data_IF_720110648090
#
_entry.id   IF_720110648090
#
_cell.length_a   1.000
_cell.length_b   1.000
_cell.length_c   1.000
_cell.angle_alpha   90.00
_cell.angle_beta   90.00
_cell.angle_gamma   90.00
#
_symmetry.space_group_name_H-M   'P 1'
#
loop_
_entity.id
_entity.type
_entity.pdbx_description
1 polymer ?
#
# COMPACT_ATOMS: atom_id res chain seq x y z
N UNK A 1 24.86 15.09 -12.89
CA UNK A 1 24.14 13.67 -12.73
C UNK A 1 24.10 13.28 -11.60
N UNK A 2 23.23 13.83 -10.62
CA UNK A 2 23.01 12.56 -9.77
C UNK A 2 23.25 10.84 -9.55
N UNK A 3 24.09 10.00 -8.99
CA UNK A 3 23.69 8.89 -8.93
C UNK A 3 22.55 8.60 -8.85
N UNK A 4 22.53 7.61 -9.43
CA UNK A 4 21.19 6.69 -9.63
C UNK A 4 21.43 6.28 -8.19
N UNK A 5 20.42 6.45 -6.95
CA UNK A 5 19.96 5.69 -5.84
C UNK A 5 20.31 4.17 -6.46
N UNK A 6 21.13 3.64 -6.23
CA UNK A 6 21.30 1.87 -6.68
C UNK A 6 20.34 1.37 -5.40
N UNK A 7 19.38 1.13 -6.10
CA UNK A 7 18.03 0.20 -5.88
C UNK A 7 18.86 -0.92 -4.67
N UNK A 8 18.84 -1.17 -3.70
CA UNK A 8 19.55 -2.27 -2.60
C UNK A 8 18.76 -3.65 -3.36
N UNK A 9 19.40 -4.70 -3.46
CA UNK A 9 18.85 -6.02 -3.51
C UNK A 9 17.46 -6.52 -2.40
N UNK A 10 16.50 -6.62 -3.24
CA UNK A 10 15.20 -7.46 -2.39
C UNK A 10 15.08 -7.59 -1.51
N UNK A 11 15.32 -7.99 -0.05
CA UNK A 11 15.36 -8.69 0.89
C UNK A 11 14.56 -10.15 0.80
N UNK A 12 15.11 -11.38 1.37
CA UNK A 12 14.56 -12.62 1.23
C UNK A 12 14.81 -13.08 2.63
N UNK A 13 13.32 -13.78 3.16
CA UNK A 13 12.06 -13.98 2.54
C UNK A 13 11.23 -13.30 1.74
N UNK A 14 10.20 -13.40 1.13
CA UNK A 14 9.08 -12.49 0.80
C UNK A 14 8.21 -13.05 1.83
N UNK A 15 7.96 -14.00 2.21
CA UNK A 15 6.59 -15.08 2.69
C UNK A 15 7.29 -14.62 3.85
N UNK A 16 7.10 -14.04 4.68
CA UNK A 16 7.46 -13.55 6.51
C UNK A 16 6.37 -14.04 7.17
N UNK A 17 6.22 -15.21 7.52
CA UNK A 17 5.85 -15.59 8.95
C UNK A 17 5.24 -14.97 10.30
N UNK A 18 4.42 -14.63 10.74
CA UNK A 18 4.60 -13.94 12.10
C UNK A 18 5.64 -14.16 13.03
N UNK A 19 5.70 -15.75 13.42
CA UNK A 19 7.23 -15.96 14.43
C UNK A 19 8.45 -15.22 13.86
N UNK A 20 8.67 -15.02 11.86
CA UNK A 20 9.88 -14.25 11.98
C UNK A 20 9.94 -12.81 11.49
N UNK A 21 9.03 -12.14 12.68
CA UNK A 21 8.87 -11.21 12.63
C UNK A 21 10.32 -9.91 12.50
N UNK A 22 11.54 -10.72 13.21
CA UNK A 22 13.01 -9.93 12.65
C UNK A 22 12.97 -9.79 11.24
N UNK A 23 12.90 -9.84 10.14
CA UNK A 23 12.68 -10.33 8.90
C UNK A 23 12.05 -8.72 8.78
N UNK A 24 11.05 -8.76 9.18
CA UNK A 24 10.65 -7.14 8.91
C UNK A 24 11.56 -5.76 8.95
N UNK A 25 12.24 -5.78 9.85
CA UNK A 25 13.06 -4.67 10.31
C UNK A 25 13.86 -5.18 8.77
N UNK A 26 14.57 -5.77 7.97
CA UNK A 26 15.49 -5.79 6.87
C UNK A 26 14.61 -4.91 5.56
N UNK A 27 13.27 -5.64 5.58
CA UNK A 27 12.18 -5.19 5.03
C UNK A 27 11.96 -3.73 4.87
N UNK A 28 12.00 -2.97 6.17
CA UNK A 28 11.61 -1.71 6.44
C UNK A 28 12.88 -0.86 5.71
N UNK A 29 14.04 -1.52 6.42
CA UNK A 29 15.62 -0.80 5.86
C UNK A 29 16.00 -0.64 4.61
N UNK A 30 15.24 -1.97 3.62
CA UNK A 30 15.51 -1.87 2.53
C UNK A 30 13.66 -0.71 1.52
N UNK A 31 13.15 -0.74 2.13
CA UNK A 31 12.38 0.21 1.87
C UNK A 31 12.31 1.78 1.74
N UNK A 32 12.60 1.60 2.95
CA UNK A 32 13.13 3.29 3.27
C UNK A 32 14.41 3.53 2.49
N UNK A 33 15.30 3.08 2.35
CA UNK A 33 16.64 2.91 1.12
C UNK A 33 15.88 3.50 -0.56
N UNK A 34 15.05 3.16 -0.34
CA UNK A 34 14.06 2.95 -2.13
C UNK A 34 14.17 4.92 -2.15
N UNK A 35 13.37 5.39 -1.57
CA UNK A 35 13.20 6.53 -1.73
C UNK A 35 13.36 7.63 -0.32
N UNK A 36 13.26 8.34 0.00
CA UNK A 36 13.03 9.40 1.31
C UNK A 36 11.52 9.44 1.34
N UNK A 37 10.85 9.49 0.16
CA UNK A 37 9.31 9.86 -0.23
C UNK A 37 8.85 9.01 0.75
N UNK A 38 8.87 7.43 1.24
CA UNK A 38 8.27 5.96 1.87
C UNK A 38 8.19 6.35 3.20
N UNK A 39 7.14 6.63 3.94
CA UNK A 39 6.95 6.09 5.12
C UNK A 39 6.23 4.76 5.67
N UNK A 40 6.82 4.42 6.36
CA UNK A 40 6.40 3.20 6.96
C UNK A 40 5.40 3.11 8.85
N UNK A 41 4.46 2.58 8.88
CA UNK A 41 4.17 2.51 10.21
C UNK A 41 3.95 1.38 9.91
N UNK A 42 3.92 1.04 11.38
CA UNK A 42 3.45 -0.33 12.25
C UNK A 42 2.97 -0.39 12.19
N UNK A 43 2.24 -1.66 13.40
CA UNK A 43 1.04 -2.14 13.72
C UNK A 43 0.89 -1.48 15.23
N UNK A 44 2.21 -1.27 15.54
CA UNK A 44 1.83 -0.86 17.30
C UNK A 44 2.21 1.16 17.36
N UNK A 45 2.05 1.66 16.18
CA UNK A 45 2.10 2.98 16.28
C UNK A 45 0.60 3.50 16.68
N UNK A 46 0.72 4.43 17.32
CA UNK A 46 -0.26 4.74 18.18
C UNK A 46 -1.07 6.04 17.28
N UNK A 47 -0.64 6.30 16.16
CA UNK A 47 -1.64 7.15 15.11
C UNK A 47 -1.91 5.84 14.22
N UNK A 48 -1.72 4.66 14.22
CA UNK A 48 -2.20 4.19 12.93
C UNK A 48 -3.67 3.08 13.69
N UNK A 49 -4.86 3.76 12.69
CA UNK A 49 -6.34 3.31 13.28
C UNK A 49 -6.23 2.58 11.32
N UNK A 50 -6.75 1.45 11.41
CA UNK A 50 -7.29 0.79 10.50
C UNK A 50 -8.84 1.21 10.11
N UNK A 51 -9.48 1.58 11.06
CA UNK A 51 -10.90 2.13 10.40
C UNK A 51 -10.55 3.22 10.20
N UNK A 52 -10.56 4.28 10.96
CA UNK A 52 -10.29 5.35 10.18
C UNK A 52 -9.97 5.66 8.41
N UNK A 53 -8.57 4.56 8.45
CA UNK A 53 -8.25 4.84 7.20
C UNK A 53 -8.68 3.94 6.06
N UNK A 54 -9.31 3.20 6.29
CA UNK A 54 -11.11 1.96 5.88
C UNK A 54 -12.29 3.61 5.51
N UNK A 55 -12.30 4.22 6.74
CA UNK A 55 -13.54 5.51 6.14
C UNK A 55 -12.21 6.07 5.47
N UNK A 56 -11.69 6.67 5.82
CA UNK A 56 -11.23 7.52 4.54
C UNK A 56 -11.16 7.25 3.01
N UNK A 57 -10.62 5.51 2.86
CA UNK A 57 -10.97 5.21 1.50
C UNK A 57 -12.35 5.53 0.94
N UNK A 58 -13.08 5.04 1.82
CA UNK A 58 -14.38 4.83 1.63
C UNK A 58 -14.52 6.74 0.70
N UNK A 59 -14.58 7.83 1.44
CA UNK A 59 -14.66 8.96 1.30
C UNK A 59 -14.09 9.62 0.27
N UNK A 60 -12.58 8.97 -0.22
CA UNK A 60 -11.56 9.23 -1.03
C UNK A 60 -12.08 9.34 -2.69
N UNK A 61 -12.62 7.36 -2.62
CA UNK A 61 -12.63 7.32 -4.28
C UNK A 61 -14.28 7.20 -4.39
N UNK A 62 -15.14 8.20 -4.15
CA UNK A 62 -16.65 8.06 -4.54
C UNK A 62 -17.37 7.01 -3.88
N UNK A 63 -16.95 6.05 -3.27
CA UNK A 63 -17.56 4.79 -2.68
C UNK A 63 -18.46 5.12 -1.89
N UNK A 64 -19.92 4.90 -2.39
CA UNK A 64 -20.98 4.67 -1.54
C UNK A 64 -21.32 4.08 -0.29
N UNK A 65 -21.99 4.91 0.60
CA UNK A 65 -21.98 4.96 2.32
C UNK A 65 -22.43 3.55 2.65
N UNK A 66 -22.53 2.63 2.24
CA UNK A 66 -23.83 0.78 1.97
C UNK A 66 -22.60 0.14 1.32
N UNK A 67 -21.41 0.55 1.03
CA UNK A 67 -20.58 -0.46 0.79
C UNK A 67 -19.74 -1.25 1.76
N UNK A 68 -19.54 -2.29 1.71
CA UNK A 68 -18.64 -3.52 2.82
C UNK A 68 -17.42 -3.57 1.84
N UNK A 69 -16.13 -3.59 2.67
CA UNK A 69 -15.00 -4.62 1.97
C UNK A 69 -14.65 -5.08 3.11
N UNK A 70 -14.78 -6.55 2.44
CA UNK A 70 -14.39 -8.05 3.06
C UNK A 70 -12.93 -8.58 3.61
N UNK A 71 -12.38 -7.87 2.62
CA UNK A 71 -10.87 -8.42 2.89
C UNK A 71 -9.87 -7.13 3.49
N UNK A 72 -10.12 -6.52 4.46
CA UNK A 72 -9.63 -5.15 4.94
C UNK A 72 -9.12 -6.22 6.16
N UNK A 73 -7.44 -5.36 6.18
CA UNK A 73 -6.32 -6.46 7.41
C UNK A 73 -6.75 -5.88 8.46
N UNK A 74 -7.13 -7.09 10.05
CA UNK A 74 -6.92 -6.80 10.72
C UNK A 74 -5.48 -6.35 11.40
N UNK A 75 -4.92 -5.66 12.41
CA UNK A 75 -3.83 -5.05 13.00
C UNK A 75 -2.87 -6.63 13.03
N UNK A 76 -3.72 -7.46 13.57
CA UNK A 76 -2.53 -8.57 13.87
C UNK A 76 -1.97 -9.10 12.62
N UNK A 77 -2.90 -9.07 11.82
CA UNK A 77 -2.49 -9.77 10.36
C UNK A 77 -1.36 -8.55 9.53
N UNK A 78 -1.03 -7.24 9.89
CA UNK A 78 -0.87 -6.37 9.19
C UNK A 78 0.57 -6.40 9.95
N UNK A 79 1.82 -6.39 8.82
CA UNK A 79 3.17 -6.40 9.37
C UNK A 79 3.68 -5.21 9.73
N UNK A 80 3.21 -3.86 8.31
CA UNK A 80 3.87 -3.24 8.06
C UNK A 80 2.58 -2.27 7.41
N UNK A 81 2.17 -0.83 7.15
CA UNK A 81 1.70 -0.22 6.47
C UNK A 81 2.75 0.66 5.67
N UNK A 82 2.68 0.85 4.18
CA UNK A 82 3.67 1.78 3.63
C UNK A 82 2.85 2.70 2.82
N UNK A 83 3.21 4.47 3.08
CA UNK A 83 2.84 5.37 2.32
C UNK A 83 3.86 6.16 1.25
N UNK A 84 3.36 6.91 0.27
CA UNK A 84 4.79 7.36 0.02
C UNK A 84 3.93 8.80 -0.11
N UNK A 85 5.33 10.19 -0.73
CA UNK A 85 4.55 11.06 -0.35
C UNK A 85 4.90 11.76 -2.24
N UNK A 86 3.63 11.82 -2.78
CA UNK A 86 3.76 12.10 -4.07
C UNK A 86 3.60 13.23 -4.64
N UNK A 87 3.80 14.62 -2.90
CA UNK A 87 4.21 15.84 -3.56
C UNK A 87 5.04 16.53 -4.42
N UNK A 88 4.65 17.31 -4.98
CA UNK A 88 6.07 18.30 -6.10
C UNK A 88 6.96 19.31 -5.26
N UNK A 89 8.26 19.35 -5.58
CA UNK A 89 8.35 20.05 -4.48
C UNK A 89 8.17 21.25 -4.26
N UNK A 90 8.01 22.37 -2.80
CA UNK A 90 7.45 23.39 -2.63
C UNK A 90 6.27 23.01 -2.42
N UNK A 91 5.65 22.22 -2.60
CA UNK A 91 3.62 21.56 -2.35
C UNK A 91 3.73 20.84 -0.67
N UNK A 92 2.80 21.29 -0.44
CA UNK A 92 2.29 20.37 1.25
C UNK A 92 2.51 18.90 0.79
N UNK A 93 2.91 18.07 1.50
CA UNK A 93 2.84 16.68 1.48
C UNK A 93 1.26 16.21 1.56
N UNK A 94 1.21 15.78 0.42
CA UNK A 94 -0.03 14.85 0.28
C UNK A 94 -0.18 13.46 0.35
N UNK A 95 -0.65 12.61 1.09
CA UNK A 95 -0.40 10.85 0.97
C UNK A 95 -1.79 10.95 0.25
N UNK A 96 -1.73 10.38 -0.95
CA UNK A 96 -2.77 10.53 -1.59
C UNK A 96 -3.43 8.83 -1.04
N UNK A 97 -4.30 8.14 -0.75
CA UNK A 97 -5.24 6.72 -0.22
C UNK A 97 -4.45 5.46 -1.12
N UNK A 98 -4.45 5.92 -2.73
CA UNK A 98 -3.80 5.23 -3.62
C UNK A 98 -2.73 4.99 -3.83
N UNK A 99 -1.71 5.82 -3.04
CA UNK A 99 -0.44 5.49 -2.39
C UNK A 99 0.41 4.58 -1.07
N UNK A 100 -0.87 3.98 -0.64
CA UNK A 100 -1.09 3.35 0.81
C UNK A 100 -1.21 1.93 0.36
N UNK A 101 0.15 0.97 0.89
CA UNK A 101 0.12 -0.27 0.55
C UNK A 101 -0.37 -0.99 2.19
N UNK A 102 -0.47 -2.29 2.12
CA UNK A 102 -0.71 -2.91 3.51
C UNK A 102 0.24 -4.11 3.01
N UNK A 103 1.17 -4.04 4.01
CA UNK A 103 1.73 -5.66 3.76
C UNK A 103 1.64 -6.48 5.28
N UNK A 104 1.06 -7.80 4.75
CA UNK A 104 0.71 -8.69 5.95
C UNK A 104 1.50 -9.67 5.82
N UNK A 105 1.65 -10.47 7.08
CA UNK A 105 2.22 -11.61 7.71
C UNK A 105 1.54 -12.45 6.74
N UNK A 106 2.81 -13.69 6.51
CA UNK A 106 2.44 -14.64 5.36
C UNK A 106 2.39 -14.94 3.83
N UNK A 107 3.25 -13.02 3.70
CA UNK A 107 3.43 -12.84 2.20
C UNK A 107 2.53 -12.03 1.19
N UNK A 108 0.93 -11.57 1.50
CA UNK A 108 0.12 -10.72 1.16
C UNK A 108 0.57 -9.04 1.27
N UNK A 109 0.41 -8.82 0.48
CA UNK A 109 0.60 -7.30 0.26
C UNK A 109 -0.42 -7.04 -1.25
N UNK A 110 -1.28 -5.48 -1.06
CA UNK A 110 -1.95 -4.83 -1.65
C UNK A 110 -2.27 -3.33 -1.73
N UNK A 111 -2.28 -2.65 -2.42
CA UNK A 111 -2.40 -1.06 -2.42
C UNK A 111 -4.03 -0.87 -2.34
N UNK A 112 -4.62 0.14 -1.79
CA UNK A 112 -5.59 0.54 -1.80
C UNK A 112 -7.01 0.48 -3.20
N UNK A 113 -6.16 0.93 -3.69
CA UNK A 113 -6.72 0.88 -5.77
C UNK A 113 -7.02 -0.48 -6.06
N UNK A 114 -6.91 -1.18 -5.17
CA UNK A 114 -6.65 -2.72 -5.44
C UNK A 114 -7.90 -3.98 -5.49
N UNK A 115 -8.61 -2.92 -5.09
CA UNK A 115 -10.46 -3.88 -4.34
C UNK A 115 -11.37 -3.44 -5.56
N UNK A 116 -11.94 -4.58 -6.40
CA UNK A 116 -12.40 -4.78 -7.00
C UNK A 116 -14.54 -4.76 -7.18
N UNK A 117 -14.75 -4.13 -7.79
CA UNK A 117 -16.22 -4.36 -7.32
C UNK A 117 -17.17 -5.64 -7.53
N UNK A 118 -17.68 -6.26 -6.79
CA UNK A 118 -18.22 -7.48 -7.32
C UNK A 118 -19.91 -7.12 -7.82
N UNK A 119 -20.14 -5.95 -7.82
CA UNK A 119 -21.77 -5.68 -7.90
C UNK A 119 -22.46 -6.44 -8.79
N UNK A 120 -23.69 -7.31 -8.57
CA UNK A 120 -24.74 -8.12 -8.84
C UNK A 120 -25.44 -6.97 -9.92
N UNK A 121 -25.54 -6.84 -10.86
CA UNK A 121 -26.16 -5.94 -12.30
C UNK A 121 -27.88 -6.21 -11.89
N UNK A 122 -28.18 -6.77 -10.34
CA UNK A 122 -29.96 -7.34 -9.89
C UNK A 122 -30.24 -6.06 -9.77
N UNK A 123 -31.51 -5.65 -9.71
CA UNK A 123 -32.41 -4.67 -9.49
C UNK A 123 -32.70 -4.08 -7.91
N UNK A 124 -32.06 -5.19 -7.13
CA UNK A 124 -32.58 -4.91 -5.59
C UNK A 124 -31.21 -4.37 -5.05
N UNK A 125 -31.20 -2.80 -5.16
CA UNK A 125 -30.63 -2.47 -3.82
C UNK A 125 -29.85 -2.75 -2.93
N UNK A 126 -28.44 -2.26 -2.56
CA UNK A 126 -27.71 -1.79 -1.60
C UNK A 126 -27.07 -2.57 -0.74
N UNK A 127 -26.02 -3.65 -1.21
CA UNK A 127 -25.05 -3.37 -0.59
C UNK A 127 -24.10 -3.73 -1.72
N UNK A 128 -22.95 -3.57 -1.88
CA UNK A 128 -22.21 -3.20 -2.93
C UNK A 128 -20.19 -4.01 -2.35
N UNK A 129 -19.97 -5.46 -2.30
CA UNK A 129 -18.65 -5.82 -1.63
C UNK A 129 -17.75 -5.24 -2.60
N UNK A 130 -16.30 -5.00 -1.75
CA UNK A 130 -15.07 -4.72 -2.51
C UNK A 130 -14.22 -5.65 -1.83
N UNK A 131 -13.83 -6.35 -2.88
CA UNK A 131 -12.60 -7.67 -2.44
C UNK A 131 -11.53 -8.03 -3.06
N UNK A 132 -10.35 -8.75 -2.46
CA UNK A 132 -9.36 -9.16 -3.01
C UNK A 132 -9.07 -10.11 -3.83
N UNK A 133 -10.50 -11.36 -3.49
CA UNK A 133 -10.86 -12.58 -3.89
C UNK A 133 -10.05 -12.41 -5.37
N UNK A 134 -11.05 -11.14 -6.35
CA UNK A 134 -10.87 -11.28 -7.71
C UNK A 134 -9.34 -10.93 -8.42
N UNK A 135 -8.49 -10.43 -7.07
CA UNK A 135 -7.15 -10.31 -7.61
C UNK A 135 -6.27 -11.55 -7.38
N UNK A 136 -5.32 -11.77 -8.77
CA UNK A 136 -4.41 -13.06 -9.07
C UNK A 136 -3.70 -13.12 -7.60
N UNK A 137 -3.41 -14.65 -7.18
CA UNK A 137 -2.47 -14.24 -5.77
C UNK A 137 -1.24 -13.89 -6.21
N UNK A 138 -0.57 -14.24 -7.36
CA UNK A 138 0.76 -13.48 -7.80
C UNK A 138 0.96 -11.64 -7.63
N UNK A 139 -0.61 -11.01 -7.93
CA UNK A 139 -0.48 -9.92 -7.89
C UNK A 139 -0.12 -9.31 -6.43
N UNK A 140 -0.82 -10.55 -5.41
CA UNK A 140 -0.79 -9.72 -4.20
C UNK A 140 0.18 -10.36 -3.23
N UNK A 141 1.37 -10.52 -4.01
CA UNK A 141 2.63 -10.85 -3.17
C UNK A 141 3.57 -9.49 -2.35
N UNK A 142 4.15 -9.74 -1.58
CA UNK A 142 5.08 -8.77 -1.35
C UNK A 142 6.41 -8.15 -2.16
N UNK A 143 6.61 -9.41 -3.21
CA UNK A 143 7.65 -8.80 -4.65
C UNK A 143 6.65 -8.16 -5.68
N UNK A 144 5.69 -8.43 -6.13
CA UNK A 144 4.79 -7.78 -6.87
C UNK A 144 4.51 -6.73 -6.67
N UNK A 145 3.91 -6.36 -5.10
CA UNK A 145 3.93 -4.25 -4.77
C UNK A 145 4.77 -4.30 -4.65
N UNK A 146 5.90 -4.70 -3.81
CA UNK A 146 7.14 -3.69 -4.10
C UNK A 146 7.99 -3.06 -5.38
N UNK A 147 7.58 -3.91 -5.99
CA UNK A 147 7.48 -3.66 -7.54
C UNK A 147 7.25 -2.10 -7.71
N UNK A 148 5.88 -2.51 -8.02
CA UNK A 148 4.40 -1.02 -8.12
C UNK A 148 5.43 -0.14 -7.46
N UNK A 149 5.70 -0.31 -6.21
CA UNK A 149 5.92 0.89 -5.07
C UNK A 149 6.89 1.80 -6.11
N UNK A 150 8.12 0.60 -6.29
CA UNK A 150 9.20 1.78 -7.07
C UNK A 150 9.12 1.55 -7.86
N UNK A 151 8.42 1.01 -9.35
CA UNK A 151 8.52 1.65 -10.21
C UNK A 151 7.17 3.07 -10.48
N UNK A 152 6.16 3.18 -9.81
CA UNK A 152 5.39 4.75 -9.37
C UNK A 152 6.30 5.71 -8.56
N UNK A 153 7.68 5.69 -7.66
CA UNK A 153 8.85 6.41 -7.09
C UNK A 153 9.43 6.79 -8.07
N UNK A 154 9.60 5.99 -8.94
CA UNK A 154 10.79 6.02 -10.29
C UNK A 154 9.94 6.90 -10.98
N UNK A 155 8.63 7.21 -11.23
CA UNK A 155 7.82 8.12 -12.46
C UNK A 155 7.74 9.22 -11.45
N UNK A 156 7.57 9.25 -10.27
CA UNK A 156 7.41 10.63 -9.32
C UNK A 156 8.94 11.54 -9.09
N UNK A 157 9.83 10.74 -9.19
CA UNK A 157 11.04 11.43 -9.40
C UNK A 157 11.81 11.86 -10.35
N UNK A 158 11.23 11.10 -11.09
CA UNK A 158 11.61 11.55 -12.99
C UNK A 158 10.75 12.69 -13.63
N UNK A 159 9.27 12.72 -12.89
CA UNK A 159 8.28 13.95 -13.02
C UNK A 159 8.48 15.06 -12.08
N UNK A 160 9.16 15.53 -11.38
CA UNK A 160 9.94 15.99 -10.41
C UNK A 160 11.44 16.79 -11.16
N UNK A 161 11.89 15.95 -11.93
CA UNK A 161 13.27 16.18 -12.01
C UNK A 161 13.37 17.19 -13.60
N UNK A 162 12.23 17.18 -14.38
CA UNK A 162 11.68 17.91 -15.65
C UNK A 162 10.61 19.35 -15.13
N UNK A 163 10.24 18.89 -13.81
CA UNK A 163 9.75 20.22 -13.81
C UNK A 163 10.91 21.77 -13.33
N UNK A 164 9.92 23.16 -14.46
CA UNK A 164 10.78 23.87 -14.53
C UNK A 164 11.55 24.92 -13.13
#
# INVERSE_FOLDING_TARGET
MKKRTIIPKCPQPFKIPQYAEKNIAKWIHYLKNVSPRIIIKMPYDKDLDLDVLKQKFKEGDYIEEDMKISDWPKKEQLAFLLSFDSSLPGHKRKFLIGNTYFFCYYGIAFGLGYFEWDGDGGENQNCTTYSLQSCPKSALTWEYITKIIIDRITEIENSVEKAP
#
